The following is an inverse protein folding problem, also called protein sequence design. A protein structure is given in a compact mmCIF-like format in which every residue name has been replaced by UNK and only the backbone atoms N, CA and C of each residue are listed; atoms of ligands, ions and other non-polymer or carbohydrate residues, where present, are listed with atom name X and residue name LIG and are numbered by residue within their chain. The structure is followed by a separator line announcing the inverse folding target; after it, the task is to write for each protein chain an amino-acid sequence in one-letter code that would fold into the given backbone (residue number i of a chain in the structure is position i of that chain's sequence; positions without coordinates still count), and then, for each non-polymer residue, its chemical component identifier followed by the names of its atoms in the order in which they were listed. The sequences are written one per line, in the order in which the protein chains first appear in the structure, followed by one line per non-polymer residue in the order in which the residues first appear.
data_IF_190267970031
#
_entry.id   IF_190267970031
#
_cell.length_a   1.000
_cell.length_b   1.000
_cell.length_c   1.000
_cell.angle_alpha   90.00
_cell.angle_beta   90.00
_cell.angle_gamma   90.00
#
_symmetry.space_group_name_H-M   'P 1'
#
loop_
_entity.id
_entity.type
_entity.pdbx_description
1 polymer ?
#
# COMPACT_ATOMS: atom_id res chain seq x y z
N UNK A 1 -18.47 -14.99 19.05
CA UNK A 1 -17.14 -15.14 18.68
C UNK A 1 -16.68 -14.37 18.03
N UNK A 2 -16.14 -12.67 17.92
CA UNK A 2 -16.21 -11.92 16.71
C UNK A 2 -14.85 -12.95 15.35
N UNK A 3 -15.28 -12.98 14.49
CA UNK A 3 -14.55 -13.67 13.54
C UNK A 3 -13.49 -12.39 13.21
N UNK A 4 -12.17 -12.46 13.32
CA UNK A 4 -11.57 -11.79 13.01
C UNK A 4 -10.82 -11.87 11.59
N UNK A 5 -12.36 -11.66 10.24
CA UNK A 5 -12.10 -11.38 9.25
C UNK A 5 -10.59 -10.56 8.76
N UNK A 6 -9.60 -11.29 8.72
CA UNK A 6 -8.19 -10.74 8.16
C UNK A 6 -8.41 -10.79 6.51
N UNK A 7 -8.58 -9.62 5.85
CA UNK A 7 -8.77 -9.02 4.31
C UNK A 7 -7.17 -8.90 4.16
N UNK A 8 -6.50 -9.45 2.98
CA UNK A 8 -5.81 -8.93 2.06
C UNK A 8 -5.37 -8.54 0.66
N UNK A 9 -5.11 -7.42 0.90
CA UNK A 9 -4.96 -6.32 -0.72
C UNK A 9 -3.54 -5.95 -0.73
N UNK A 10 -3.83 -6.46 -1.78
CA UNK A 10 -1.86 -6.08 -2.92
C UNK A 10 -2.36 -4.67 -3.72
N UNK A 11 -1.10 -3.93 -3.43
CA UNK A 11 -1.10 -2.52 -4.21
C UNK A 11 0.09 -2.73 -5.15
N UNK A 12 -0.32 -2.17 -6.13
CA UNK A 12 1.05 -1.95 -6.80
C UNK A 12 1.37 -0.33 -7.59
N UNK A 13 2.37 0.20 -7.51
CA UNK A 13 2.53 1.43 -7.75
C UNK A 13 2.93 0.92 -9.06
N UNK A 14 1.92 1.66 -10.27
CA UNK A 14 2.69 2.14 -11.78
C UNK A 14 3.12 2.96 -11.78
N UNK A 15 4.61 2.43 -12.28
CA UNK A 15 5.72 3.50 -12.76
C UNK A 15 5.56 3.19 -14.34
N UNK A 16 5.64 4.06 -14.97
CA UNK A 16 5.98 3.91 -16.50
C UNK A 16 7.66 3.79 -16.53
N UNK A 17 7.87 2.77 -17.21
CA UNK A 17 9.63 2.16 -17.34
C UNK A 17 10.81 2.73 -16.13
N UNK A 18 10.48 2.00 -14.90
CA UNK A 18 12.00 1.88 -14.27
C UNK A 18 12.41 0.47 -14.65
N UNK A 19 13.23 1.06 -15.83
CA UNK A 19 14.61 0.20 -15.77
C UNK A 19 14.68 -0.31 -14.82
N UNK A 20 15.26 -1.85 -15.13
CA UNK A 20 16.01 -2.87 -14.01
C UNK A 20 17.44 -1.86 -13.86
N UNK A 21 18.06 -2.98 -12.74
CA UNK A 21 19.15 -2.01 -11.54
C UNK A 21 19.07 -1.31 -10.73
N UNK A 22 18.97 -1.87 -9.18
CA UNK A 22 20.32 -2.03 -8.67
C UNK A 22 20.08 -3.08 -7.55
N UNK A 23 21.13 -3.65 -7.31
CA UNK A 23 21.52 -4.79 -5.96
C UNK A 23 22.28 -3.54 -5.47
N UNK A 24 22.23 -2.65 -4.15
CA UNK A 24 23.40 -1.93 -4.29
C UNK A 24 23.21 -1.59 -2.57
N UNK A 25 23.66 -1.97 -1.42
CA UNK A 25 23.92 -1.85 -0.18
C UNK A 25 24.04 -0.42 0.34
N UNK A 26 23.71 0.28 0.28
CA UNK A 26 23.52 1.64 0.76
C UNK A 26 22.58 2.95 0.98
N UNK A 27 21.92 3.25 2.42
CA UNK A 27 21.36 4.48 2.72
C UNK A 27 20.16 4.92 2.26
N UNK A 28 19.08 4.92 2.66
CA UNK A 28 18.05 6.04 3.11
C UNK A 28 17.12 7.03 2.54
N UNK A 29 17.16 7.40 1.51
CA UNK A 29 16.46 8.13 0.64
C UNK A 29 15.04 7.58 0.10
N UNK A 30 15.22 6.67 -0.47
CA UNK A 30 14.11 5.60 -1.13
C UNK A 30 13.13 5.04 -0.54
N UNK A 31 13.74 4.62 0.86
CA UNK A 31 12.81 4.11 1.98
C UNK A 31 11.95 5.21 2.36
N UNK A 32 12.25 6.06 2.95
CA UNK A 32 11.56 7.55 3.55
C UNK A 32 10.24 7.48 2.47
N UNK A 33 10.33 7.45 1.27
CA UNK A 33 9.38 7.77 0.25
C UNK A 33 8.46 6.50 0.17
N UNK A 34 8.64 5.59 0.45
CA UNK A 34 8.00 4.29 0.25
C UNK A 34 7.06 4.63 2.32
N UNK A 35 7.92 4.58 3.09
CA UNK A 35 6.91 4.80 4.64
C UNK A 35 6.26 5.81 4.46
N UNK A 36 6.52 7.18 3.76
CA UNK A 36 5.80 8.20 3.16
C UNK A 36 4.04 7.81 2.57
N UNK A 37 4.33 6.92 1.94
CA UNK A 37 3.45 6.57 0.66
C UNK A 37 2.30 5.27 1.63
N UNK A 38 3.14 4.42 2.26
CA UNK A 38 2.46 3.28 3.06
C UNK A 38 1.51 4.49 4.43
N UNK A 39 2.26 5.32 4.90
CA UNK A 39 1.48 6.64 5.88
C UNK A 39 0.61 7.11 5.56
N UNK A 40 0.59 7.72 4.16
CA UNK A 40 -0.47 8.54 3.16
C UNK A 40 -1.74 7.79 2.98
N UNK A 41 -1.61 6.85 2.82
CA UNK A 41 -2.10 5.70 2.38
C UNK A 41 -2.87 5.35 3.31
N UNK A 42 -2.82 4.56 4.38
CA UNK A 42 -3.07 4.31 5.49
C UNK A 42 -4.18 5.53 6.19
N UNK A 43 -3.22 7.06 6.31
CA UNK A 43 -4.06 8.07 6.36
C UNK A 43 -5.83 8.52 5.94
N UNK A 44 -5.01 7.98 4.08
CA UNK A 44 -6.36 8.63 3.23
C UNK A 44 -7.17 7.68 3.25
N UNK A 45 -6.97 6.15 3.96
CA UNK A 45 -7.84 5.17 3.94
C UNK A 45 -8.78 5.24 5.49
N UNK A 46 -8.46 6.04 6.29
CA UNK A 46 -8.80 5.82 7.93
C UNK A 46 -9.63 4.46 8.54
N UNK A 47 -8.76 3.92 8.36
CA UNK A 47 -9.32 2.44 8.20
C UNK A 47 -9.78 2.07 9.84
N UNK A 48 -11.10 1.79 10.18
CA UNK A 48 -11.95 1.49 11.09
C UNK A 48 -11.10 0.73 12.60
N UNK A 49 -10.01 -0.34 11.44
CA UNK A 49 -9.04 -0.25 12.26
C UNK A 49 -7.63 -0.67 11.95
N UNK A 50 -6.73 -0.20 12.67
CA UNK A 50 -5.56 -0.14 11.94
C UNK A 50 -5.13 -1.20 11.08
N UNK A 51 -4.56 -0.81 9.51
CA UNK A 51 -4.18 -1.46 8.67
C UNK A 51 -2.62 -1.83 9.07
N UNK A 52 -2.18 -3.51 9.00
CA UNK A 52 -0.87 -3.69 8.87
C UNK A 52 -0.17 -3.51 7.26
N UNK A 53 0.93 -3.32 7.23
CA UNK A 53 1.64 -3.06 6.03
C UNK A 53 2.70 -3.57 5.69
N UNK A 54 2.75 -4.46 4.79
CA UNK A 54 3.78 -5.52 4.36
C UNK A 54 4.82 -5.36 3.10
N UNK A 55 6.18 -5.13 2.60
CA UNK A 55 6.18 -5.33 1.64
C UNK A 55 6.69 -6.33 1.00
N UNK A 56 6.23 -6.68 -0.24
CA UNK A 56 6.58 -7.64 -1.09
C UNK A 56 7.46 -7.42 -1.77
N UNK A 57 8.02 -6.91 -2.14
CA UNK A 57 9.21 -6.32 -3.19
C UNK A 57 8.63 -6.13 -4.13
N UNK A 58 9.95 -5.13 -5.32
CA UNK A 58 9.24 -4.94 -6.41
C UNK A 58 8.25 -3.91 -6.68
N UNK A 59 7.58 -3.09 -5.49
CA UNK A 59 6.90 -1.89 -5.35
C UNK A 59 5.39 -2.45 -5.60
N UNK A 60 5.57 -3.46 -4.81
CA UNK A 60 4.10 -4.08 -4.56
C UNK A 60 4.21 -4.23 -2.99
N UNK A 61 2.76 -3.50 -2.37
CA UNK A 61 2.58 -3.86 -0.97
C UNK A 61 1.80 -4.46 -0.38
N UNK A 62 1.40 -5.19 0.64
CA UNK A 62 0.12 -5.93 1.24
C UNK A 62 -0.64 -5.12 2.19
N UNK A 63 -1.49 -4.64 2.55
CA UNK A 63 -2.21 -4.17 3.29
C UNK A 63 -3.32 -5.21 3.55
N UNK A 64 -3.24 -5.56 4.78
CA UNK A 64 -3.45 -6.22 5.60
C UNK A 64 -4.93 -5.39 6.38
N UNK A 65 -6.23 -5.74 6.26
CA UNK A 65 -7.09 -4.79 7.21
C UNK A 65 -7.94 -5.82 8.07
N UNK A 66 -8.48 -5.73 9.10
CA UNK A 66 -8.95 -6.22 10.06
C UNK A 66 -10.47 -6.24 10.03
N UNK A 67 -10.94 -5.61 8.94
CA UNK A 67 -12.45 -5.43 8.87
C UNK A 67 -13.27 -4.90 7.05
N UNK A 68 -14.26 -5.74 6.92
CA UNK A 68 -14.78 -6.17 5.15
C UNK A 68 -14.78 -4.18 5.07
N UNK A 69 -15.54 -3.78 5.84
CA UNK A 69 -16.01 -2.53 5.07
C UNK A 69 -14.73 -1.32 4.98
N UNK A 70 -13.66 -1.49 5.68
CA UNK A 70 -12.55 -0.94 5.55
C UNK A 70 -11.94 -1.29 3.83
N UNK A 71 -12.00 -2.78 3.18
CA UNK A 71 -12.11 -2.78 1.83
C UNK A 71 -12.98 -2.14 0.96
N UNK A 72 -14.17 -2.67 1.48
CA UNK A 72 -15.46 -1.96 0.56
C UNK A 72 -15.40 -0.63 0.30
N UNK A 73 -14.74 0.57 1.22
CA UNK A 73 -14.49 1.69 1.24
C UNK A 73 -13.29 2.04 0.64
N UNK A 74 -11.90 0.76 0.22
CA UNK A 74 -10.62 1.58 -0.55
C UNK A 74 -11.23 0.90 -2.03
N UNK A 75 -11.86 -0.22 -2.05
CA UNK A 75 -12.25 -0.59 -3.21
C UNK A 75 -13.17 0.16 -4.46
N UNK A 76 -14.55 0.81 -3.34
CA UNK A 76 -15.57 1.72 -4.21
C UNK A 76 -14.59 3.07 -3.93
N UNK A 77 -13.50 3.59 -3.44
CA UNK A 77 -12.93 4.66 -3.76
C UNK A 77 -11.71 5.17 -5.22
N UNK A 78 -11.94 3.47 -5.76
CA UNK A 78 -10.68 3.70 -7.14
C UNK A 78 -11.21 4.28 -7.92
N UNK A 79 -9.90 5.17 -8.95
CA UNK A 79 -8.56 5.39 -8.38
C UNK A 79 -8.19 6.11 -7.76
N UNK A 80 -7.10 5.18 -7.13
CA UNK A 80 -5.62 5.79 -6.24
C UNK A 80 -4.94 6.63 -6.93
N UNK A 81 -4.05 7.44 -6.61
CA UNK A 81 -3.26 8.23 -6.76
C UNK A 81 -1.99 8.77 -5.90
N UNK A 82 -0.84 8.04 -6.04
CA UNK A 82 -0.10 8.71 -4.79
C UNK A 82 1.74 9.31 -6.10
N UNK A 83 1.61 10.98 -5.94
CA UNK A 83 2.81 11.37 -5.98
C UNK A 83 2.52 11.22 -7.52
N UNK A 84 1.23 11.65 -8.43
CA UNK A 84 0.74 11.24 -9.66
C UNK A 84 1.15 9.53 -9.97
N UNK A 85 1.60 8.98 -9.46
CA UNK A 85 1.25 7.36 -9.64
C UNK A 85 -0.22 6.50 -9.54
N UNK A 86 -0.37 5.96 -10.42
CA UNK A 86 -1.73 5.41 -10.35
C UNK A 86 -1.36 3.64 -9.36
N UNK A 87 -2.27 4.00 -8.51
CA UNK A 87 -1.94 2.80 -7.63
C UNK A 87 -3.23 1.24 -8.12
N UNK A 88 -2.85 0.22 -8.43
CA UNK A 88 -3.49 -0.06 -8.79
C UNK A 88 -3.92 -1.72 -7.20
N UNK A 89 -4.51 -1.86 -7.50
CA UNK A 89 -5.51 -2.96 -6.51
C UNK A 89 -5.83 -4.09 -6.56
#
# INVERSE_FOLDING_TARGET
MPITIIVKLIVRILECCFSREKEVEGLNLEDREEEVMKNTMANLWHPLKAAQISDLRARRYLFIFFHEMDIDWVTKGTPWTFNNHLLIL
#
